data_IF_406626791238
#
_entry.id   IF_406626791238
#
_cell.length_a   1.000
_cell.length_b   1.000
_cell.length_c   1.000
_cell.angle_alpha   90.00
_cell.angle_beta   90.00
_cell.angle_gamma   90.00
#
_symmetry.space_group_name_H-M   'P 1'
#
loop_
_entity.id
_entity.type
_entity.pdbx_description
1 polymer ?
#
# COMPACT_ATOMS: atom_id res chain seq x y z
N UNK A 1 44.97 -98.88 24.75
CA UNK A 1 45.15 -97.54 24.21
C UNK A 1 43.92 -98.06 23.06
N UNK A 2 42.88 -98.61 24.17
CA UNK A 2 41.12 -98.31 23.21
C UNK A 2 40.56 -96.57 23.59
N UNK A 3 40.38 -96.03 24.21
CA UNK A 3 40.10 -94.61 25.58
C UNK A 3 40.31 -93.75 23.87
N UNK A 4 41.46 -93.74 23.82
CA UNK A 4 41.22 -92.56 22.84
C UNK A 4 40.59 -92.43 21.71
N UNK A 5 40.12 -93.28 21.11
CA UNK A 5 39.14 -93.21 19.85
C UNK A 5 37.96 -92.81 20.07
N UNK A 6 37.57 -92.94 21.65
CA UNK A 6 36.17 -92.32 21.55
C UNK A 6 35.34 -90.87 21.63
N UNK A 7 36.44 -90.69 22.21
CA UNK A 7 36.49 -88.89 22.24
C UNK A 7 36.90 -87.85 21.01
N UNK A 8 36.91 -88.66 20.10
CA UNK A 8 37.21 -88.09 17.96
C UNK A 8 36.13 -88.51 17.98
N UNK A 9 35.35 -88.97 18.09
CA UNK A 9 34.03 -89.10 17.11
C UNK A 9 32.73 -88.57 17.46
N UNK A 10 32.83 -87.84 18.92
CA UNK A 10 32.10 -86.76 19.60
C UNK A 10 32.18 -85.54 19.20
N UNK A 11 33.57 -85.42 18.90
CA UNK A 11 33.54 -83.68 18.29
C UNK A 11 33.63 -83.68 17.17
N UNK A 12 33.33 -84.79 15.81
CA UNK A 12 32.76 -84.36 14.56
C UNK A 12 31.45 -84.31 14.60
N UNK A 13 30.54 -85.31 15.36
CA UNK A 13 29.41 -84.80 15.43
C UNK A 13 28.61 -83.41 15.83
N UNK A 14 29.67 -82.55 16.91
CA UNK A 14 29.14 -81.63 17.01
C UNK A 14 29.28 -80.15 16.33
N UNK A 15 30.34 -80.68 15.69
CA UNK A 15 30.43 -79.32 13.79
C UNK A 15 29.09 -79.62 13.16
N UNK A 16 28.35 -80.71 12.96
CA UNK A 16 27.78 -81.04 11.99
C UNK A 16 26.58 -80.28 12.72
N UNK A 17 26.00 -80.25 13.78
CA UNK A 17 25.00 -79.78 14.81
C UNK A 17 24.78 -78.13 14.55
N UNK A 18 26.87 -77.69 15.02
CA UNK A 18 26.90 -76.22 14.65
C UNK A 18 26.34 -75.17 13.46
N UNK A 19 26.96 -76.57 12.34
CA UNK A 19 26.39 -75.77 10.79
C UNK A 19 25.06 -75.80 10.73
N UNK A 20 24.04 -77.08 11.00
CA UNK A 20 22.81 -76.90 10.77
C UNK A 20 22.37 -75.84 11.52
N UNK A 21 22.68 -75.37 12.86
CA UNK A 21 21.77 -74.20 14.07
C UNK A 21 22.61 -73.18 13.10
N UNK A 22 23.80 -72.61 12.54
CA UNK A 22 23.95 -71.38 11.57
C UNK A 22 23.36 -71.33 10.43
N UNK A 23 22.90 -72.63 9.65
CA UNK A 23 22.25 -72.42 8.31
C UNK A 23 20.97 -71.83 8.86
N UNK A 24 20.24 -72.81 9.71
CA UNK A 24 19.00 -71.81 10.20
C UNK A 24 18.89 -70.65 10.65
N UNK A 25 19.67 -70.39 11.55
CA UNK A 25 19.83 -69.19 12.13
C UNK A 25 19.80 -68.11 10.82
N UNK A 26 20.76 -68.06 9.59
CA UNK A 26 21.10 -67.31 8.33
C UNK A 26 19.87 -67.45 8.48
N UNK A 27 19.14 -68.61 7.96
CA UNK A 27 17.57 -68.65 7.01
C UNK A 27 17.11 -67.66 7.49
N UNK A 28 16.57 -67.70 8.73
CA UNK A 28 15.63 -67.17 9.63
C UNK A 28 15.56 -65.49 9.49
N UNK A 29 17.21 -65.01 9.14
CA UNK A 29 17.79 -63.95 9.29
C UNK A 29 17.53 -63.00 7.96
N UNK A 30 17.81 -64.19 6.84
CA UNK A 30 17.21 -63.80 5.74
C UNK A 30 15.27 -63.60 5.29
N UNK A 31 15.05 -64.59 5.97
CA UNK A 31 13.57 -64.51 6.21
C UNK A 31 12.76 -63.16 7.19
N UNK A 32 13.55 -62.84 7.93
CA UNK A 32 13.36 -61.33 8.62
C UNK A 32 13.65 -60.27 7.97
N UNK A 33 14.92 -60.22 7.23
CA UNK A 33 14.99 -59.08 6.36
C UNK A 33 13.84 -59.29 4.96
N UNK A 34 14.10 -60.15 4.25
CA UNK A 34 13.04 -60.28 3.05
C UNK A 34 11.80 -59.76 4.17
N UNK A 35 10.98 -60.67 4.61
CA UNK A 35 9.73 -59.95 5.41
C UNK A 35 9.42 -58.44 5.45
N UNK A 36 10.80 -57.82 6.16
CA UNK A 36 11.06 -55.90 6.45
C UNK A 36 10.85 -55.72 5.05
N UNK A 37 11.66 -56.18 3.96
CA UNK A 37 12.21 -55.45 2.48
C UNK A 37 10.15 -55.46 1.76
N UNK A 38 9.98 -56.56 2.12
CA UNK A 38 8.49 -56.93 1.54
C UNK A 38 7.29 -55.74 2.29
N UNK A 39 7.61 -55.98 3.40
CA UNK A 39 6.82 -54.94 4.52
C UNK A 39 7.00 -53.53 4.37
N UNK A 40 8.11 -52.87 4.03
CA UNK A 40 9.02 -51.67 3.69
C UNK A 40 7.99 -51.38 2.42
N UNK A 41 8.14 -52.34 1.33
CA UNK A 41 7.94 -52.01 -0.18
C UNK A 41 6.06 -51.78 -0.25
N UNK A 42 5.91 -52.61 0.86
CA UNK A 42 3.77 -52.63 0.65
C UNK A 42 3.52 -51.29 1.53
N UNK A 43 3.91 -50.47 2.17
CA UNK A 43 3.70 -49.81 3.31
C UNK A 43 4.17 -47.99 2.63
N UNK A 44 5.10 -48.44 2.07
CA UNK A 44 5.84 -47.04 1.55
C UNK A 44 5.71 -46.90 0.30
N UNK A 45 5.85 -45.68 -0.14
CA UNK A 45 6.11 -45.28 -1.87
C UNK A 45 7.09 -44.09 -1.80
N UNK A 46 8.22 -45.35 -2.93
CA UNK A 46 9.24 -44.76 -2.63
C UNK A 46 9.06 -43.58 -4.31
N UNK A 47 9.80 -42.30 -4.20
CA UNK A 47 9.77 -41.54 -5.42
C UNK A 47 11.27 -40.79 -5.94
N UNK A 48 11.53 -41.16 -6.86
CA UNK A 48 13.26 -40.80 -7.00
C UNK A 48 12.58 -39.65 -7.67
N UNK A 49 11.77 -39.38 -8.70
CA UNK A 49 11.79 -38.18 -9.39
C UNK A 49 10.90 -37.04 -7.99
N UNK A 50 11.83 -36.20 -7.41
CA UNK A 50 11.05 -35.51 -7.05
C UNK A 50 12.42 -34.56 -6.70
N UNK A 51 12.58 -32.95 -6.77
CA UNK A 51 13.33 -31.99 -6.16
C UNK A 51 12.80 -31.24 -5.21
N UNK A 52 13.84 -30.57 -4.74
CA UNK A 52 13.54 -29.12 -3.74
C UNK A 52 12.88 -28.00 -5.63
N UNK A 53 12.79 -27.42 -4.37
CA UNK A 53 11.51 -26.43 -5.22
C UNK A 53 10.73 -25.03 -4.20
N UNK A 54 11.04 -24.05 -5.02
CA UNK A 54 10.53 -22.70 -4.02
C UNK A 54 10.14 -21.79 -4.81
N UNK A 55 9.62 -20.68 -4.88
CA UNK A 55 8.93 -20.03 -5.30
C UNK A 55 9.84 -18.43 -5.81
N UNK A 56 10.12 -18.19 -7.25
CA UNK A 56 11.11 -18.09 -7.70
C UNK A 56 10.52 -16.23 -7.94
N UNK A 57 10.99 -15.12 -7.14
CA UNK A 57 10.80 -14.26 -7.24
C UNK A 57 11.80 -13.04 -7.98
N UNK A 58 10.82 -12.90 -9.18
CA UNK A 58 11.97 -11.99 -9.91
C UNK A 58 11.42 -10.42 -9.85
N UNK A 59 12.75 -9.78 -9.72
CA UNK A 59 12.75 -8.60 -9.80
C UNK A 59 12.97 -7.94 -10.90
N UNK A 60 11.79 -7.21 -10.72
CA UNK A 60 12.08 -6.29 -12.57
C UNK A 60 12.35 -4.72 -12.48
N UNK A 61 13.46 -4.03 -13.38
CA UNK A 61 13.18 -2.97 -13.43
C UNK A 61 11.35 -1.90 -13.28
N UNK A 62 11.36 -0.99 -12.84
CA UNK A 62 9.47 -0.34 -13.13
C UNK A 62 10.11 1.05 -14.18
N UNK A 63 10.80 1.29 -14.17
CA UNK A 63 11.58 2.57 -14.87
C UNK A 63 12.66 2.31 -16.13
N UNK A 64 12.74 2.59 -17.20
CA UNK A 64 14.11 2.33 -17.82
C UNK A 64 14.56 3.14 -17.45
N UNK A 65 16.12 3.28 -17.74
CA UNK A 65 17.37 3.87 -17.57
C UNK A 65 18.46 2.72 -17.30
N UNK A 66 19.54 3.58 -17.27
CA UNK A 66 20.82 2.76 -16.53
C UNK A 66 21.43 2.57 -15.44
N UNK A 67 21.28 0.69 -15.27
CA UNK A 67 21.75 0.66 -14.00
C UNK A 67 23.21 1.11 -13.18
N UNK A 68 23.47 2.48 -12.25
CA UNK A 68 24.01 2.62 -12.09
C UNK A 68 25.18 2.18 -10.56
N UNK A 69 24.24 1.31 -10.06
CA UNK A 69 24.85 0.37 -9.03
C UNK A 69 24.10 -1.10 -8.36
N UNK A 70 24.49 -1.64 -8.49
CA UNK A 70 23.95 -3.03 -7.74
C UNK A 70 25.16 -3.97 -6.67
N UNK A 71 24.97 -3.39 -5.55
CA UNK A 71 25.88 -3.83 -4.37
C UNK A 71 25.45 -5.41 -3.85
N UNK A 72 24.54 -6.03 -4.25
CA UNK A 72 24.32 -7.59 -4.31
C UNK A 72 25.02 -8.32 -5.61
N UNK A 73 25.17 -9.59 -4.64
CA UNK A 73 26.14 -10.43 -5.70
C UNK A 73 25.27 -11.97 -5.56
N UNK A 74 25.15 -12.98 -6.45
CA UNK A 74 24.47 -14.09 -6.33
C UNK A 74 25.23 -14.56 -5.32
N UNK A 75 24.14 -15.37 -4.21
CA UNK A 75 24.17 -16.16 -2.68
C UNK A 75 24.05 -15.07 -1.91
N UNK A 76 24.35 -13.83 -2.15
CA UNK A 76 23.96 -12.96 -0.52
C UNK A 76 22.17 -12.85 -0.25
N UNK A 77 22.19 -13.06 0.86
CA UNK A 77 21.21 -12.63 1.56
C UNK A 77 20.81 -11.28 1.94
N UNK A 78 19.31 -11.08 1.51
CA UNK A 78 18.89 -9.60 1.39
C UNK A 78 17.41 -9.93 2.52
N UNK A 79 17.31 -8.58 2.78
CA UNK A 79 16.04 -8.35 3.54
C UNK A 79 15.06 -7.06 2.50
N UNK A 80 13.87 -7.63 3.15
CA UNK A 80 12.43 -7.37 2.64
C UNK A 80 13.05 -5.46 3.04
N UNK A 81 13.10 -4.47 1.71
CA UNK A 81 13.40 -3.35 1.85
C UNK A 81 15.10 -3.02 1.18
N UNK A 82 15.23 -3.99 1.16
CA UNK A 82 17.02 -3.75 1.15
C UNK A 82 16.74 -3.51 -0.50
N UNK A 83 17.68 -2.31 -0.88
CA UNK A 83 18.43 -1.58 -2.00
C UNK A 83 19.45 -3.03 -2.37
N UNK A 84 18.53 -3.57 -3.35
CA UNK A 84 19.39 -4.67 -4.70
C UNK A 84 20.61 -4.00 -5.81
N UNK A 85 19.77 -2.67 -6.10
CA UNK A 85 20.04 -1.82 -7.59
C UNK A 85 20.08 -0.68 -7.40
N UNK A 86 20.16 0.41 -7.84
CA UNK A 86 20.09 1.77 -8.68
C UNK A 86 20.14 2.10 -10.00
N UNK A 87 18.90 2.19 -10.50
CA UNK A 87 19.05 3.21 -11.74
C UNK A 87 19.22 4.67 -11.87
N UNK A 88 20.23 5.13 -12.89
CA UNK A 88 20.75 6.24 -12.82
C UNK A 88 19.33 7.71 -12.70
N UNK A 89 19.43 7.96 -11.61
CA UNK A 89 18.43 8.69 -11.02
C UNK A 89 18.41 10.28 -10.98
N UNK A 90 19.44 10.85 -11.76
CA UNK A 90 19.55 12.13 -11.89
C UNK A 90 18.89 13.49 -12.05
N UNK A 91 18.68 12.91 -13.15
CA UNK A 91 17.31 13.69 -14.00
C UNK A 91 15.86 13.62 -13.04
N UNK A 92 15.77 12.39 -12.54
CA UNK A 92 14.36 12.05 -12.03
C UNK A 92 14.60 12.95 -10.51
N UNK A 93 15.30 13.45 -9.78
CA UNK A 93 15.53 13.67 -8.52
C UNK A 93 15.60 15.04 -9.02
N UNK A 94 16.15 15.92 -10.09
CA UNK A 94 16.56 17.25 -10.27
C UNK A 94 15.20 17.60 -10.86
N UNK A 95 14.04 16.84 -11.41
CA UNK A 95 13.02 17.02 -11.67
C UNK A 95 11.71 17.21 -10.63
N UNK A 96 12.45 16.07 -9.37
CA UNK A 96 11.11 15.93 -8.45
C UNK A 96 11.23 17.55 -7.37
N UNK A 97 13.14 17.67 -7.14
CA UNK A 97 13.47 19.19 -6.67
C UNK A 97 12.90 20.45 -7.35
N UNK A 98 13.07 20.89 -8.90
CA UNK A 98 12.04 21.88 -9.36
C UNK A 98 10.65 21.60 -9.34
N UNK A 99 9.73 20.50 -9.16
CA UNK A 99 8.80 20.46 -8.18
C UNK A 99 8.37 20.91 -7.13
N UNK A 100 8.89 20.64 -6.05
CA UNK A 100 9.40 21.05 -5.27
C UNK A 100 9.63 22.46 -4.77
N UNK A 101 10.19 23.08 -5.67
CA UNK A 101 10.28 24.43 -5.76
C UNK A 101 9.28 24.87 -6.00
N UNK A 102 8.49 24.50 -7.43
CA UNK A 102 6.99 25.55 -8.38
C UNK A 102 6.36 25.17 -6.47
N UNK A 103 6.07 24.21 -5.76
CA UNK A 103 5.07 24.00 -4.88
C UNK A 103 5.55 24.68 -3.80
N UNK A 104 6.44 25.58 -3.48
CA UNK A 104 6.81 25.83 -2.38
C UNK A 104 6.51 27.13 -2.63
N UNK A 105 6.75 27.67 -4.36
CA UNK A 105 6.75 28.97 -4.39
C UNK A 105 4.81 29.19 -4.80
N UNK A 106 4.29 28.28 -4.93
CA UNK A 106 2.61 28.29 -5.41
C UNK A 106 1.70 28.68 -4.01
N UNK A 107 2.75 27.60 -2.59
CA UNK A 107 2.39 27.45 -1.27
C UNK A 107 2.37 29.52 -0.33
N UNK A 108 3.46 30.13 -0.83
CA UNK A 108 3.74 31.66 -0.61
C UNK A 108 3.13 32.49 -1.34
N UNK A 109 2.22 32.34 -2.41
CA UNK A 109 1.17 33.09 -2.75
C UNK A 109 -0.29 33.00 -2.60
N UNK A 110 -0.27 31.66 -1.96
CA UNK A 110 -1.52 31.37 -1.27
C UNK A 110 -1.48 32.29 0.10
N UNK A 111 -0.30 31.76 0.75
CA UNK A 111 -0.39 32.38 2.04
C UNK A 111 -0.40 34.31 1.81
N UNK A 112 0.35 34.64 1.13
CA UNK A 112 0.29 36.15 0.76
C UNK A 112 -1.07 36.67 0.60
N UNK A 113 -1.92 36.25 -0.40
CA UNK A 113 -3.41 36.19 -0.79
C UNK A 113 -4.07 35.81 0.54
N UNK A 114 -4.08 35.06 1.38
CA UNK A 114 -4.34 35.25 2.60
C UNK A 114 -4.51 36.46 3.77
N UNK A 115 -3.18 36.66 3.54
CA UNK A 115 -2.41 37.75 4.25
C UNK A 115 -3.27 39.11 3.94
N UNK A 116 -3.46 39.16 2.36
CA UNK A 116 -4.12 40.12 1.92
C UNK A 116 -5.27 40.39 1.99
N UNK A 117 -5.85 39.25 2.51
CA UNK A 117 -7.71 38.95 2.54
C UNK A 117 -7.77 39.38 4.24
N UNK A 118 -6.95 39.30 4.72
CA UNK A 118 -7.10 39.32 6.10
C UNK A 118 -6.98 41.05 6.31
N UNK A 119 -6.00 41.74 6.09
CA UNK A 119 -5.69 43.04 6.48
C UNK A 119 -6.89 43.82 5.58
N UNK A 120 -7.58 43.45 4.53
CA UNK A 120 -8.74 44.10 3.62
C UNK A 120 -9.80 43.59 4.38
N UNK A 121 -10.02 42.86 5.27
CA UNK A 121 -11.07 42.95 6.20
C UNK A 121 -11.05 43.20 7.12
N UNK A 122 -9.93 43.55 7.70
CA UNK A 122 -9.67 44.58 8.74
C UNK A 122 -9.56 45.49 8.61
N UNK A 123 -9.25 46.48 7.45
CA UNK A 123 -9.43 47.62 7.09
C UNK A 123 -11.14 47.76 6.91
N UNK A 124 -11.68 46.76 5.72
CA UNK A 124 -12.83 47.31 5.25
C UNK A 124 -14.09 46.94 6.39
N UNK A 125 -14.01 46.09 7.66
CA UNK A 125 -15.22 46.00 8.88
C UNK A 125 -15.00 47.20 9.72
N UNK A 126 -13.44 47.97 9.98
CA UNK A 126 -13.39 48.99 10.32
C UNK A 126 -14.00 50.29 9.42
N UNK A 127 -14.03 51.07 8.35
CA UNK A 127 -14.69 51.57 7.70
C UNK A 127 -16.14 51.31 7.91
N UNK A 128 -16.79 50.14 8.02
CA UNK A 128 -17.86 49.56 7.97
C UNK A 128 -18.91 49.74 9.52
N UNK A 129 -17.41 50.02 10.68
CA UNK A 129 -17.93 49.84 11.92
C UNK A 129 -17.95 52.12 11.70
N UNK A 130 -17.03 52.51 11.38
CA UNK A 130 -17.13 53.92 11.36
C UNK A 130 -18.97 54.49 10.82
N UNK A 131 -18.94 53.95 9.35
CA UNK A 131 -20.13 54.71 8.59
C UNK A 131 -21.23 54.19 9.13
N UNK A 132 -21.32 52.99 9.71
CA UNK A 132 -22.40 52.45 11.17
C UNK A 132 -22.83 53.82 12.03
N UNK A 133 -21.66 54.16 13.22
CA UNK A 133 -22.09 54.81 14.25
C UNK A 133 -22.32 56.54 13.21
N UNK A 134 -21.44 56.49 12.72
CA UNK A 134 -22.31 58.09 11.76
C UNK A 134 -23.73 58.22 11.26
N UNK A 135 -24.31 56.88 10.60
CA UNK A 135 -25.56 56.66 10.64
C UNK A 135 -26.61 56.53 11.93
N UNK A 136 -26.02 56.07 13.00
CA UNK A 136 -26.69 56.27 14.42
C UNK A 136 -26.86 57.87 14.80
N UNK A 137 -25.83 58.33 14.79
CA UNK A 137 -25.80 59.64 15.53
C UNK A 137 -26.27 60.80 14.65
N UNK A 138 -26.37 60.11 12.85
CA UNK A 138 -27.69 61.05 12.45
C UNK A 138 -28.75 61.26 12.29
N UNK A 139 -29.24 59.26 12.67
CA UNK A 139 -30.67 59.06 12.85
C UNK A 139 -30.92 59.64 14.26
N UNK A 140 -30.07 59.75 15.52
CA UNK A 140 -30.32 60.28 16.80
C UNK A 140 -30.81 61.64 16.51
N UNK A 141 -30.03 62.80 15.91
CA UNK A 141 -29.95 63.85 15.43
C UNK A 141 -31.57 64.06 14.62
N UNK A 142 -31.82 62.97 13.50
CA UNK A 142 -32.91 63.40 12.78
C UNK A 142 -34.21 63.06 14.03
N UNK A 143 -34.11 62.18 14.85
CA UNK A 143 -35.65 61.68 15.59
C UNK A 143 -35.58 63.10 16.91
N UNK A 144 -34.55 63.74 17.06
CA UNK A 144 -34.98 64.92 17.49
C UNK A 144 -35.43 65.95 16.89
N UNK A 145 -34.46 66.31 15.69
CA UNK A 145 -35.45 67.47 14.76
C UNK A 145 -36.74 67.19 14.70
N UNK A 146 -36.96 66.10 14.35
CA UNK A 146 -38.46 65.46 14.19
C UNK A 146 -39.55 66.05 15.41
N UNK A 147 -38.54 65.46 16.60
CA UNK A 147 -39.93 66.04 17.87
C UNK A 147 -39.86 67.21 17.98
N UNK A 148 -38.85 68.19 17.92
CA UNK A 148 -38.92 69.73 17.45
C UNK A 148 -39.74 70.30 16.89
N UNK A 149 -39.51 69.38 15.22
CA UNK A 149 -40.54 70.17 14.29
C UNK A 149 -42.02 70.04 14.82
N UNK A 150 -42.51 68.52 15.79
CA UNK A 150 -43.66 68.41 15.65
C UNK A 150 -44.03 69.41 16.85
N UNK A 151 -43.51 69.47 17.90
CA UNK A 151 -43.63 70.42 18.71
C UNK A 151 -44.24 71.58 18.42
N UNK A 152 -42.60 72.40 17.88
CA UNK A 152 -43.38 73.66 16.94
C UNK A 152 -44.38 74.06 16.01
N UNK A 153 -44.78 72.77 15.28
CA UNK A 153 -46.04 72.88 14.56
C UNK A 153 -47.14 72.53 15.02
N UNK A 154 -47.37 71.89 16.88
CA UNK A 154 -48.61 71.97 17.63
C UNK A 154 -48.53 73.38 18.20
N UNK A 155 -47.88 74.31 18.53
CA UNK A 155 -47.75 74.95 18.97
C UNK A 155 -48.19 76.36 17.83
N UNK A 156 -47.42 76.67 16.51
CA UNK A 156 -47.94 77.11 15.89
C UNK A 156 -49.55 77.17 15.23
N UNK A 157 -49.99 75.93 15.13
CA UNK A 157 -51.44 75.14 14.95
C UNK A 157 -52.06 75.83 16.24
N UNK A 158 -52.04 75.99 17.58
CA UNK A 158 -52.59 76.47 18.83
C UNK A 158 -52.54 77.58 18.63
N UNK A 159 -51.07 78.61 18.53
CA UNK A 159 -52.07 80.01 18.45
C UNK A 159 -52.56 80.41 16.95
N UNK A 160 -52.28 79.90 16.25
CA UNK A 160 -53.34 80.06 14.84
C UNK A 160 -55.02 80.25 14.98
N UNK A 161 -55.07 78.87 15.89
CA UNK A 161 -56.54 78.66 16.48
C UNK A 161 -57.30 79.67 17.57
N UNK A 162 -56.38 80.28 18.18
CA UNK A 162 -56.42 81.15 19.47
C UNK A 162 -56.24 82.65 18.61
N UNK A 163 -55.62 82.90 17.43
CA UNK A 163 -55.85 84.59 16.69
C UNK A 163 -57.30 84.71 16.19
N UNK A 164 -57.75 83.79 15.43
CA UNK A 164 -59.27 83.31 15.54
C UNK A 164 -60.18 83.91 16.02
N UNK A 165 -59.51 83.76 17.58
CA UNK A 165 -60.44 84.17 18.00
C UNK A 165 -60.49 85.04 19.31
N UNK A 166 -59.33 86.03 18.79
CA UNK A 166 -58.83 87.21 18.87
C UNK A 166 -58.01 86.83 20.81
N UNK A 167 -57.73 85.99 21.23
CA UNK A 167 -56.90 85.79 22.40
C UNK A 167 -55.30 85.85 22.41
N UNK A 168 -54.79 85.62 21.08
CA UNK A 168 -52.96 86.37 20.59
C UNK A 168 -53.26 87.18 19.92
N UNK A 169 -51.76 88.17 20.17
CA UNK A 169 -51.68 89.06 18.61
C UNK A 169 -51.29 88.47 17.57
N UNK A 170 -51.41 88.79 16.05
CA UNK A 170 -50.88 88.31 14.94
C UNK A 170 -49.12 87.75 15.10
N UNK A 171 -48.72 88.68 15.67
CA UNK A 171 -47.53 89.09 15.96
C UNK A 171 -46.72 87.82 16.78
N UNK A 172 -47.46 87.04 17.01
CA UNK A 172 -47.27 86.06 18.33
C UNK A 172 -47.53 84.54 17.17
N UNK A 173 -48.43 84.92 16.75
CA UNK A 173 -48.72 83.25 15.22
C UNK A 173 -47.32 83.62 14.66
N UNK A 174 -46.92 84.83 13.69
CA UNK A 174 -46.04 85.20 12.80
C UNK A 174 -44.55 84.64 13.57
N UNK A 175 -44.20 84.90 14.80
CA UNK A 175 -43.41 84.12 15.22
C UNK A 175 -43.21 82.28 15.71
N UNK A 176 -44.13 81.68 16.00
CA UNK A 176 -44.57 80.48 16.14
C UNK A 176 -44.45 79.96 14.91
N UNK A 177 -44.95 80.65 13.51
CA UNK A 177 -44.64 80.05 12.12
C UNK A 177 -43.68 80.24 12.09
N UNK A 178 -42.80 80.94 12.54
CA UNK A 178 -41.49 81.24 11.77
C UNK A 178 -39.89 80.33 12.61
N UNK A 179 -40.48 80.15 13.86
CA UNK A 179 -39.96 78.74 14.81
C UNK A 179 -40.40 77.75 14.10
N UNK A 180 -41.96 77.36 13.71
CA UNK A 180 -42.16 76.04 12.56
C UNK A 180 -41.44 75.97 11.56
N UNK A 181 -41.06 77.09 10.56
CA UNK A 181 -40.38 76.72 9.42
C UNK A 181 -38.84 76.46 9.39
N UNK A 182 -38.12 76.92 10.55
CA UNK A 182 -36.76 76.77 10.90
C UNK A 182 -36.61 75.36 11.61
N UNK A 183 -37.50 74.83 12.64
CA UNK A 183 -37.51 73.36 12.88
C UNK A 183 -37.56 72.27 11.48
N UNK A 184 -38.73 72.89 10.30
CA UNK A 184 -39.49 71.92 8.99
C UNK A 184 -38.18 71.68 8.07
N UNK A 185 -37.00 73.18 8.22
CA UNK A 185 -36.59 72.67 7.27
C UNK A 185 -35.09 72.00 7.61
N UNK A 186 -34.56 72.40 9.44
CA UNK A 186 -33.68 71.37 10.36
C UNK A 186 -33.67 70.02 9.66
N UNK A 187 -35.45 69.34 10.31
CA UNK A 187 -35.58 68.54 10.02
C UNK A 187 -35.46 67.59 8.82
N UNK A 188 -35.52 68.53 7.36
CA UNK A 188 -35.64 68.28 6.20
C UNK A 188 -34.17 67.93 5.86
N UNK A 189 -32.92 68.90 6.13
CA UNK A 189 -31.68 68.76 6.32
C UNK A 189 -31.02 67.67 6.91
N UNK A 190 -31.63 67.21 8.32
CA UNK A 190 -30.99 66.23 9.00
C UNK A 190 -32.14 64.82 8.20
N UNK A 191 -32.66 64.81 7.24
CA UNK A 191 -33.11 63.92 7.09
C UNK A 191 -32.37 63.58 5.45
N UNK A 192 -32.26 64.33 4.90
CA UNK A 192 -31.24 64.28 3.61
C UNK A 192 -29.44 64.16 4.23
N UNK A 193 -29.16 64.21 5.49
CA UNK A 193 -27.70 64.30 5.55
C UNK A 193 -28.12 62.26 6.25
N UNK A 194 -29.17 61.87 7.02
CA UNK A 194 -29.41 60.22 7.34
C UNK A 194 -29.53 59.75 5.97
N UNK A 195 -30.00 60.52 5.15
CA UNK A 195 -29.88 59.13 3.71
C UNK A 195 -28.38 59.65 2.92
N UNK A 196 -27.88 60.25 3.08
CA UNK A 196 -26.31 60.20 2.61
C UNK A 196 -25.77 59.16 3.77
N UNK A 197 -25.91 59.03 5.12
CA UNK A 197 -24.91 58.36 5.54
C UNK A 197 -25.69 57.20 5.34
N UNK A 198 -26.36 57.25 5.34
CA UNK A 198 -27.04 55.21 4.70
C UNK A 198 -26.71 54.90 3.67
N UNK A 199 -26.17 55.52 2.44
CA UNK A 199 -25.47 55.59 1.24
C UNK A 199 -24.03 55.69 1.53
N UNK A 200 -23.36 55.96 2.62
CA UNK A 200 -22.07 55.81 2.97
C UNK A 200 -21.96 54.20 3.64
N UNK A 201 -22.47 53.74 4.25
CA UNK A 201 -22.72 52.32 5.18
C UNK A 201 -22.64 51.33 4.15
N UNK A 202 -24.05 51.86 2.93
CA UNK A 202 -23.88 50.92 1.95
C UNK A 202 -22.78 50.40 0.83
N UNK A 203 -22.19 51.76 0.83
CA UNK A 203 -20.70 51.75 -0.06
C UNK A 203 -19.86 50.69 0.45
N UNK A 204 -19.64 51.23 2.46
CA UNK A 204 -18.07 50.44 3.14
C UNK A 204 -18.95 48.84 3.50
N UNK A 205 -19.99 48.40 3.28
CA UNK A 205 -20.52 47.45 2.90
C UNK A 205 -20.48 46.80 1.80
N UNK A 206 -20.57 47.25 0.89
CA UNK A 206 -20.16 46.51 -0.45
C UNK A 206 -18.81 46.30 -0.65
N UNK A 207 -18.09 47.71 -0.44
CA UNK A 207 -15.94 47.14 -0.36
C UNK A 207 -15.39 46.19 0.37
N UNK A 208 -16.56 45.65 1.53
CA UNK A 208 -16.37 44.96 2.19
C UNK A 208 -16.46 43.20 1.53
N UNK A 209 -17.03 43.24 1.10
CA UNK A 209 -17.54 42.15 -0.02
C UNK A 209 -16.31 42.00 -0.97
N UNK A 210 -15.12 40.10 -0.39
CA UNK A 210 -14.17 40.48 -1.00
C UNK A 210 -14.27 39.27 -1.48
N UNK A 211 -15.14 39.25 -2.33
CA UNK A 211 -15.58 37.85 -3.13
C UNK A 211 -14.42 37.46 -4.58
N UNK A 212 -13.72 38.77 -5.01
CA UNK A 212 -12.51 38.79 -6.07
C UNK A 212 -11.13 38.13 -5.32
N UNK A 213 -10.80 38.24 -4.23
CA UNK A 213 -9.92 37.73 -3.43
C UNK A 213 -9.94 36.79 -3.08
N UNK A 214 -11.32 36.13 -2.48
CA UNK A 214 -11.74 34.98 -2.32
C UNK A 214 -11.46 33.56 -3.12
N UNK A 215 -12.59 34.33 -4.87
CA UNK A 215 -11.55 33.59 -5.84
C UNK A 215 -10.23 33.61 -6.44
N UNK A 216 -9.49 34.44 -5.98
CA UNK A 216 -7.63 34.62 -6.02
C UNK A 216 -7.90 33.75 -5.44
N UNK A 217 -7.50 33.54 -4.70
CA UNK A 217 -7.08 32.89 -2.98
C UNK A 217 -7.66 31.32 -3.33
N UNK A 218 -8.72 30.69 -3.87
CA UNK A 218 -9.48 29.51 -3.81
C UNK A 218 -8.51 28.55 -5.22
N UNK A 219 -8.17 29.44 -6.18
CA UNK A 219 -7.62 29.25 -7.65
C UNK A 219 -6.13 29.02 -7.00
N UNK A 220 -5.26 29.77 -6.25
CA UNK A 220 -3.79 30.07 -6.09
C UNK A 220 -3.68 28.23 -5.20
N UNK A 221 -4.91 27.97 -4.29
CA UNK A 221 -5.10 26.51 -3.68
C UNK A 221 -4.99 25.54 -4.43
N UNK A 222 -6.02 25.84 -5.23
CA UNK A 222 -6.16 24.91 -6.36
C UNK A 222 -4.74 24.38 -7.48
N UNK A 223 -4.23 25.28 -7.58
CA UNK A 223 -2.73 25.48 -8.20
C UNK A 223 -1.95 24.42 -7.49
N UNK A 224 -1.31 25.18 -6.43
CA UNK A 224 -0.57 24.56 -5.18
C UNK A 224 -1.35 23.14 -5.21
N UNK A 225 -2.48 23.05 -4.95
CA UNK A 225 -2.75 21.03 -5.11
C UNK A 225 -2.66 20.08 -5.93
N UNK A 226 -2.50 20.90 -7.22
CA UNK A 226 -2.12 20.33 -8.79
C UNK A 226 -0.67 20.42 -8.68
N UNK A 227 0.56 21.04 -8.40
CA UNK A 227 1.42 21.06 -8.30
C UNK A 227 1.99 19.78 -7.43
N UNK A 228 1.22 20.12 -5.97
CA UNK A 228 1.75 19.10 -5.15
C UNK A 228 1.24 17.44 -5.38
N UNK A 229 0.02 17.33 -6.39
CA UNK A 229 0.08 16.20 -6.90
C UNK A 229 1.05 15.46 -8.19
N UNK A 230 1.54 16.89 -8.47
CA UNK A 230 2.93 16.58 -10.01
C UNK A 230 4.30 16.24 -8.78
N UNK A 231 4.13 16.82 -7.64
CA UNK A 231 5.44 16.10 -6.63
C UNK A 231 5.50 14.94 -5.77
N UNK A 232 4.22 14.54 -5.93
CA UNK A 232 4.09 13.31 -5.35
C UNK A 232 4.63 12.19 -6.46
N UNK A 233 4.02 12.29 -7.95
CA UNK A 233 4.12 11.51 -9.19
C UNK A 233 6.31 11.88 -9.16
N UNK A 234 6.11 12.54 -9.70
CA UNK A 234 8.05 12.75 -9.55
C UNK A 234 8.80 12.19 -8.43
N UNK A 235 8.25 12.00 -7.30
CA UNK A 235 8.62 11.68 -6.27
C UNK A 235 8.51 9.62 -6.19
N UNK A 236 7.62 9.47 -6.80
CA UNK A 236 7.10 7.92 -7.50
C UNK A 236 8.49 7.78 -8.29
N UNK A 237 8.57 8.04 -9.16
CA UNK A 237 9.17 8.24 -10.15
C UNK A 237 10.79 7.82 -10.15
N UNK A 238 11.33 8.87 -8.93
CA UNK A 238 12.54 8.77 -8.20
C UNK A 238 12.38 7.15 -7.17
N UNK A 239 11.30 6.84 -6.64
CA UNK A 239 11.07 5.75 -6.01
C UNK A 239 11.72 4.55 -6.82
N UNK A 240 10.70 4.73 -7.67
CA UNK A 240 10.65 3.15 -8.52
C UNK A 240 12.12 3.10 -9.49
N UNK A 241 12.95 3.43 -9.39
CA UNK A 241 14.71 4.16 -9.49
C UNK A 241 15.34 3.00 -8.94
N UNK A 242 15.03 2.60 -7.74
CA UNK A 242 15.17 1.68 -6.85
C UNK A 242 14.89 0.53 -6.83
N UNK A 243 15.85 -0.67 -7.16
CA UNK A 243 15.54 -1.87 -7.47
C UNK A 243 15.27 -2.64 -5.59
N UNK A 244 14.10 -2.89 -4.98
CA UNK A 244 14.19 -3.36 -3.75
C UNK A 244 14.09 -4.86 -3.65
N UNK A 245 14.33 -5.58 -2.74
CA UNK A 245 13.80 -6.58 -2.36
C UNK A 245 12.39 -6.83 -1.61
N UNK A 246 10.99 -7.57 -2.22
CA UNK A 246 9.94 -7.89 -2.00
C UNK A 246 9.83 -8.52 -0.51
N UNK A 247 10.88 -9.32 -0.03
CA UNK A 247 11.04 -10.27 0.48
C UNK A 247 12.01 -10.73 1.20
N UNK A 248 12.14 -11.14 2.60
CA UNK A 248 13.89 -11.85 2.61
C UNK A 248 14.28 -13.01 1.95
N UNK A 249 15.34 -13.12 1.84
CA UNK A 249 15.54 -13.59 0.86
C UNK A 249 17.10 -13.90 0.17
N UNK A 250 17.62 -15.17 -0.53
CA UNK A 250 18.58 -15.06 -1.09
C UNK A 250 18.67 -14.89 -3.11
N UNK A 251 19.88 -14.09 -3.27
CA UNK A 251 19.65 -13.87 -4.74
C UNK A 251 20.50 -15.26 -5.03
N UNK A 252 19.98 -15.82 -6.21
CA UNK A 252 19.87 -16.65 -6.82
C UNK A 252 20.71 -16.53 -8.63
N UNK A 253 20.12 -15.18 -8.45
CA UNK A 253 21.01 -15.01 -10.05
C UNK A 253 20.57 -13.44 -10.69
N UNK A 254 21.77 -12.97 -11.37
CA UNK A 254 21.84 -11.82 -12.15
C UNK A 254 21.59 -11.99 -13.38
N UNK A 255 20.85 -10.72 -14.44
CA UNK A 255 20.82 -11.08 -15.61
C UNK A 255 21.10 -9.51 -15.72
N UNK A 256 21.47 -8.87 -14.91
CA UNK A 256 22.01 -7.25 -15.77
C UNK A 256 23.12 -6.70 -14.55
N UNK A 257 24.15 -6.20 -15.22
CA UNK A 257 24.96 -5.80 -14.60
C UNK A 257 25.63 -3.95 -14.88
N UNK A 258 25.98 -3.88 -13.73
CA UNK A 258 26.17 -2.05 -13.60
C UNK A 258 26.64 -1.67 -15.24
N UNK A 259 26.06 -0.53 -15.81
CA UNK A 259 25.98 -0.05 -16.59
C UNK A 259 25.53 -0.26 -17.84
N UNK A 260 24.31 -1.11 -17.42
CA UNK A 260 23.85 -1.96 -18.42
C UNK A 260 22.44 -1.11 -18.59
N UNK A 261 21.83 -0.78 -19.91
CA UNK A 261 20.24 -0.19 -20.37
C UNK A 261 19.26 -0.83 -19.53
N UNK A 262 18.35 -0.34 -18.94
CA UNK A 262 17.05 -1.87 -18.48
C UNK A 262 16.06 -0.66 -18.85
N UNK A 263 15.29 -1.87 -19.46
CA UNK A 263 13.89 -1.19 -19.99
C UNK A 263 13.00 -1.26 -19.08
N UNK A 264 11.72 -1.28 -18.62
CA UNK A 264 10.73 -1.13 -17.69
C UNK A 264 10.37 -2.49 -18.21
N UNK A 265 10.14 -3.06 -17.02
CA UNK A 265 9.49 -4.88 -17.02
C UNK A 265 10.86 -5.41 -16.70
N UNK A 266 12.07 -5.38 -17.21
CA UNK A 266 13.45 -6.13 -17.50
C UNK A 266 13.36 -6.61 -16.21
N UNK A 267 13.74 -7.85 -16.67
CA UNK A 267 13.98 -8.80 -14.96
C UNK A 267 15.91 -8.42 -14.59
N UNK A 268 16.10 -7.95 -13.85
CA UNK A 268 16.98 -7.54 -13.27
C UNK A 268 17.70 -8.54 -12.19
N UNK A 269 17.31 -9.06 -11.51
CA UNK A 269 17.86 -10.44 -10.46
C UNK A 269 16.23 -11.34 -10.28
N UNK A 270 16.72 -12.48 -9.94
CA UNK A 270 16.32 -13.75 -9.26
C UNK A 270 16.34 -14.04 -8.01
N UNK A 271 15.80 -13.99 -7.23
CA UNK A 271 15.33 -14.70 -5.33
C UNK A 271 14.63 -15.20 -5.42
N UNK A 272 14.79 -16.12 -4.08
CA UNK A 272 13.58 -17.20 -3.04
C UNK A 272 13.92 -16.76 -2.17
N UNK A 273 12.63 -16.81 -1.16
CA UNK A 273 12.72 -17.30 0.14
C UNK A 273 13.27 -18.61 0.64
N UNK A 274 14.37 -18.62 1.38
CA UNK A 274 15.05 -20.26 1.65
C UNK A 274 14.09 -20.57 2.45
N UNK A 275 13.15 -20.10 3.43
CA UNK A 275 11.89 -20.66 4.38
C UNK A 275 11.14 -20.83 4.02
N UNK A 276 10.69 -20.58 2.75
CA UNK A 276 9.36 -21.04 1.77
C UNK A 276 9.74 -21.85 0.79
N UNK A 277 10.33 -23.06 1.13
CA UNK A 277 10.79 -23.84 0.35
C UNK A 277 9.94 -25.46 0.25
N UNK A 278 9.80 -26.02 -0.57
CA UNK A 278 9.10 -27.53 -0.72
C UNK A 278 9.55 -28.51 -1.48
N UNK A 279 9.34 -29.90 -0.59
CA UNK A 279 9.48 -30.73 -1.94
C UNK A 279 8.12 -31.20 -2.89
N UNK A 280 8.54 -31.18 -4.78
CA UNK A 280 7.84 -31.66 -6.03
C UNK A 280 8.40 -32.99 -6.15
N UNK A 281 7.51 -33.87 -5.81
CA UNK A 281 7.69 -35.04 -6.16
C UNK A 281 6.80 -35.43 -7.45
N UNK A 282 6.81 -35.97 -8.64
CA UNK A 282 6.04 -36.42 -9.55
C UNK A 282 5.65 -37.73 -9.20
N UNK A 283 4.88 -37.95 -8.36
CA UNK A 283 3.91 -39.66 -8.73
C UNK A 283 3.36 -39.73 -9.67
N UNK A 284 3.50 -41.67 -10.39
CA UNK A 284 2.85 -41.97 -11.33
C UNK A 284 1.00 -42.19 -11.00
N UNK A 285 0.36 -41.68 -12.06
CA UNK A 285 -0.72 -41.83 -11.80
C UNK A 285 -1.36 -42.82 -11.14
N UNK A 286 -1.10 -44.11 -11.32
CA UNK A 286 -1.00 -45.84 -10.91
C UNK A 286 -1.47 -45.33 -9.05
N UNK A 287 -0.04 -44.41 -8.58
CA UNK A 287 0.24 -45.09 -7.38
C UNK A 287 -0.62 -43.57 -6.22
N UNK A 288 -1.55 -42.76 -7.29
CA UNK A 288 -1.86 -41.27 -6.50
C UNK A 288 -2.89 -42.25 -5.57
N UNK A 289 -3.70 -43.48 -5.94
CA UNK A 289 -5.02 -43.59 -5.47
C UNK A 289 -4.46 -43.80 -3.42
N UNK A 290 -3.19 -43.83 -3.19
CA UNK A 290 -2.47 -44.54 -2.05
C UNK A 290 -2.07 -42.96 -1.15
N UNK A 291 -2.69 -41.58 -2.40
CA UNK A 291 -2.02 -40.82 -1.54
C UNK A 291 -2.84 -39.89 -0.66
N UNK A 292 -2.39 -39.38 0.12
CA UNK A 292 -3.49 -38.41 1.04
C UNK A 292 -2.53 -37.19 1.66
N UNK A 293 -3.60 -35.99 1.64
CA UNK A 293 -2.89 -34.68 2.10
C UNK A 293 -2.71 -35.13 4.01
N UNK A 294 -1.81 -34.82 4.57
CA UNK A 294 -1.21 -34.60 5.54
C UNK A 294 -0.32 -36.04 6.02
N UNK A 295 0.06 -37.26 4.76
CA UNK A 295 0.69 -38.19 5.07
C UNK A 295 2.09 -38.08 5.15
N UNK A 296 2.87 -38.85 6.05
CA UNK A 296 4.33 -38.29 6.80
C UNK A 296 5.05 -38.93 5.71
N UNK A 297 6.36 -38.10 5.17
CA UNK A 297 6.85 -38.75 4.44
C UNK A 297 8.60 -38.06 4.44
N UNK A 298 9.33 -39.26 4.19
CA UNK A 298 10.92 -39.31 4.47
C UNK A 298 11.84 -38.54 3.09
N UNK A 299 12.47 -37.52 3.14
CA UNK A 299 13.13 -36.76 2.06
C UNK A 299 14.82 -37.27 2.88
N UNK A 300 15.42 -37.85 1.06
CA UNK A 300 17.22 -38.10 1.19
C UNK A 300 17.21 -37.27 0.49
N UNK A 301 18.46 -36.28 0.26
CA UNK A 301 19.18 -35.31 -0.26
C UNK A 301 20.34 -35.51 -0.66
N UNK A 302 20.58 -36.48 -2.03
CA UNK A 302 21.76 -37.11 -2.16
C UNK A 302 23.03 -36.07 -1.99
N UNK A 303 23.17 -34.88 -1.81
CA UNK A 303 24.19 -33.46 -1.27
C UNK A 303 24.46 -33.85 0.11
N UNK A 304 23.36 -35.24 1.02
CA UNK A 304 23.76 -34.64 2.57
C UNK A 304 23.58 -36.38 2.81
N UNK A 305 24.25 -36.87 2.34
CA UNK A 305 24.36 -38.56 2.82
C UNK A 305 24.07 -38.74 4.41
N UNK A 306 23.50 -39.75 4.66
CA UNK A 306 22.85 -39.61 6.15
C UNK A 306 22.56 -39.24 6.99
N UNK A 307 21.61 -37.32 6.03
CA UNK A 307 20.67 -37.10 6.86
C UNK A 307 19.14 -36.86 5.81
N UNK A 308 17.96 -37.61 6.86
CA UNK A 308 16.88 -37.63 6.51
C UNK A 308 15.79 -36.38 6.97
N UNK A 309 14.80 -35.94 6.13
CA UNK A 309 14.23 -34.64 6.19
C UNK A 309 12.90 -34.99 6.49
N UNK A 310 12.64 -34.85 7.40
CA UNK A 310 11.06 -35.03 8.09
C UNK A 310 9.96 -34.16 7.24
N UNK A 311 8.69 -34.82 6.46
CA UNK A 311 8.47 -34.20 5.12
C UNK A 311 6.62 -34.62 5.24
N UNK A 312 5.72 -33.75 4.72
CA UNK A 312 4.41 -33.77 4.83
C UNK A 312 3.88 -33.69 3.62
N UNK A 313 2.76 -34.29 2.95
CA UNK A 313 1.74 -34.39 1.98
C UNK A 313 1.09 -32.97 2.28
N UNK A 314 1.65 -32.10 1.37
CA UNK A 314 0.82 -30.16 1.55
C UNK A 314 -0.14 -30.34 0.76
N UNK A 315 -0.32 -30.53 -0.66
CA UNK A 315 -1.27 -30.21 -1.90
C UNK A 315 -0.91 -31.72 -2.78
N UNK A 316 -1.89 -32.03 -3.30
CA UNK A 316 -1.67 -32.80 -4.42
C UNK A 316 -2.27 -32.53 -5.81
N UNK A 317 -1.50 -32.52 -6.83
CA UNK A 317 -1.96 -32.04 -7.92
C UNK A 317 -3.17 -32.36 -8.66
N UNK A 318 -3.77 -31.00 -9.75
CA UNK A 318 -5.32 -31.77 -10.32
C UNK A 318 -4.74 -31.96 -11.87
N UNK A 319 -3.33 -31.63 -12.01
CA UNK A 319 -3.33 -32.13 -13.62
C UNK A 319 -1.93 -32.55 -13.67
N UNK A 320 -1.68 -33.29 -14.40
CA UNK A 320 -0.72 -33.63 -15.18
C UNK A 320 0.64 -33.38 -15.55
N UNK A 321 1.79 -33.74 -15.30
CA UNK A 321 2.79 -32.67 -15.66
C UNK A 321 2.82 -32.33 -17.73
N UNK A 322 2.42 -33.63 -18.18
CA UNK A 322 2.45 -33.02 -19.61
C UNK A 322 1.69 -32.49 -20.14
N UNK A 323 0.39 -31.79 -19.54
CA UNK A 323 -0.59 -31.16 -19.63
C UNK A 323 0.31 -29.63 -19.76
N UNK A 324 1.12 -29.29 -19.45
CA UNK A 324 1.91 -27.45 -19.19
C UNK A 324 3.41 -28.02 -20.31
N UNK A 325 3.74 -29.16 -20.78
CA UNK A 325 4.68 -29.26 -21.48
C UNK A 325 4.48 -28.46 -22.53
N UNK A 326 5.70 -27.55 -23.00
CA UNK A 326 5.51 -26.59 -23.84
C UNK A 326 5.79 -27.09 -25.20
N UNK A 327 6.09 -28.37 -25.71
CA UNK A 327 6.38 -29.41 -26.87
C UNK A 327 4.95 -30.76 -26.49
N UNK A 328 4.12 -30.66 -26.25
CA UNK A 328 3.15 -32.06 -26.35
C UNK A 328 3.84 -32.63 -27.68
N UNK A 329 4.12 -33.80 -26.91
CA UNK A 329 4.53 -35.08 -27.72
C UNK A 329 3.82 -35.72 -28.60
N UNK A 330 3.12 -34.95 -29.93
CA UNK A 330 2.04 -35.46 -30.42
C UNK A 330 2.70 -36.64 -30.86
N UNK A 331 1.82 -37.92 -30.60
CA UNK A 331 2.41 -38.96 -31.88
C UNK A 331 1.31 -39.35 -33.21
N UNK A 332 2.02 -38.96 -34.04
CA UNK A 332 1.14 -38.85 -35.64
C UNK A 332 1.02 -39.57 -36.27
N UNK A 333 1.25 -40.93 -35.28
CA UNK A 333 1.13 -42.29 -36.06
C UNK A 333 -0.38 -42.70 -35.55
N UNK A 334 -1.35 -42.04 -34.73
CA UNK A 334 -2.88 -42.45 -34.62
C UNK A 334 -2.51 -43.68 -33.48
N UNK A 335 -1.79 -44.22 -33.13
CA UNK A 335 -1.21 -45.18 -32.01
C UNK A 335 -1.35 -44.33 -30.98
N UNK A 336 -1.98 -44.48 -29.76
CA UNK A 336 -2.36 -44.07 -28.50
C UNK A 336 -1.60 -45.27 -28.09
N UNK A 337 -0.56 -45.20 -28.21
CA UNK A 337 0.37 -45.87 -26.60
C UNK A 337 -0.05 -45.23 -25.29
N UNK A 338 -0.49 -45.90 -24.28
CA UNK A 338 -1.18 -45.47 -22.84
C UNK A 338 0.42 -45.35 -22.16
N UNK A 339 0.75 -43.83 -22.20
CA UNK A 339 1.99 -43.61 -21.04
C UNK A 339 1.25 -43.52 -19.78
N UNK A 340 2.17 -43.90 -18.89
CA UNK A 340 1.61 -43.82 -17.54
C UNK A 340 2.02 -42.00 -17.21
N UNK A 341 0.97 -41.21 -16.86
CA UNK A 341 1.02 -40.16 -16.36
C UNK A 341 1.42 -39.72 -15.11
N UNK A 342 2.24 -38.65 -15.27
CA UNK A 342 2.91 -37.99 -13.14
C UNK A 342 1.74 -36.94 -12.73
N UNK A 343 1.66 -36.56 -11.81
CA UNK A 343 1.22 -35.73 -10.80
C UNK A 343 1.96 -35.11 -10.26
N UNK A 344 2.08 -33.99 -10.14
CA UNK A 344 2.88 -33.11 -9.22
C UNK A 344 2.49 -32.79 -7.86
N UNK A 345 2.83 -33.73 -6.72
CA UNK A 345 2.68 -33.66 -4.91
C UNK A 345 3.72 -32.87 -4.28
N UNK A 346 3.04 -31.74 -3.78
CA UNK A 346 4.02 -31.49 -2.78
C UNK A 346 4.12 -31.49 -1.51
N UNK A 347 5.43 -31.76 -1.01
CA UNK A 347 5.13 -32.06 0.57
C UNK A 347 6.33 -30.56 1.10
N UNK A 348 5.50 -30.50 2.73
CA UNK A 348 6.23 -29.61 2.79
C UNK A 348 7.33 -30.26 3.77
N UNK A 349 8.56 -29.60 4.09
CA UNK A 349 9.87 -30.10 4.63
C UNK A 349 10.19 -29.80 6.02
N UNK A 350 10.59 -30.07 6.74
CA UNK A 350 11.51 -29.54 7.74
C UNK A 350 12.67 -29.53 7.50
N UNK A 351 13.25 -28.30 8.25
CA UNK A 351 15.06 -27.99 7.80
C UNK A 351 15.49 -27.05 8.73
N UNK A 352 16.51 -27.55 9.04
CA UNK A 352 17.69 -26.68 10.09
C UNK A 352 18.95 -26.49 9.02
N UNK A 353 19.09 -24.82 9.63
CA UNK A 353 20.23 -24.28 9.01
C UNK A 353 20.12 -23.95 7.27
N UNK A 354 19.14 -23.82 7.06
CA UNK A 354 18.66 -23.30 5.40
C UNK A 354 19.63 -24.41 4.19
N UNK A 355 19.67 -25.41 4.69
CA UNK A 355 20.44 -26.11 3.82
C UNK A 355 20.13 -27.06 2.55
N UNK A 356 18.40 -26.89 2.37
CA UNK A 356 18.17 -26.88 1.22
C UNK A 356 17.98 -25.81 0.04
N UNK A 357 18.39 -26.22 -0.83
CA UNK A 357 18.44 -25.25 -2.07
C UNK A 357 17.52 -25.69 -2.96
N UNK A 358 16.68 -24.93 -3.54
CA UNK A 358 16.12 -24.78 -4.85
C UNK A 358 16.99 -25.72 -6.27
N UNK A 359 15.61 -26.64 -6.49
CA UNK A 359 16.87 -27.32 -8.09
C UNK A 359 17.86 -28.48 -7.32
N UNK A 360 17.79 -28.81 -5.92
CA UNK A 360 18.50 -30.19 -5.63
C UNK A 360 17.92 -31.34 -5.92
N UNK A 361 18.01 -32.53 -6.28
CA UNK A 361 17.40 -33.44 -6.64
C UNK A 361 16.85 -34.67 -5.41
N UNK A 362 16.21 -35.33 -4.93
CA UNK A 362 15.93 -35.69 -3.49
C UNK A 362 14.84 -37.05 -3.75
N UNK A 363 14.96 -37.89 -2.80
CA UNK A 363 14.49 -39.34 -3.11
C UNK A 363 13.32 -39.46 -1.88
N UNK A 364 11.80 -39.48 -2.14
CA UNK A 364 10.85 -39.50 -1.05
C UNK A 364 10.77 -41.06 -1.26
N UNK A 365 10.14 -41.01 0.47
CA UNK A 365 9.60 -42.23 0.75
C UNK A 365 8.21 -41.55 1.57
N UNK A 366 7.02 -42.21 1.10
CA UNK A 366 5.71 -41.45 1.62
C UNK A 366 5.20 -42.67 2.22
N UNK A 367 4.81 -42.57 3.60
CA UNK A 367 4.18 -43.57 4.29
C UNK A 367 2.85 -43.69 4.21
N UNK A 368 2.04 -44.69 3.37
CA UNK A 368 1.09 -45.00 3.08
C UNK A 368 0.23 -45.93 3.96
N UNK A 369 0.69 -46.06 5.13
CA UNK A 369 -0.14 -46.71 6.34
C UNK A 369 -1.49 -46.19 6.59
N UNK A 370 -1.51 -44.65 6.71
CA UNK A 370 -2.57 -43.93 7.33
C UNK A 370 -3.62 -43.64 5.78
N UNK A 371 -4.59 -44.04 5.54
CA UNK A 371 -5.68 -44.24 4.79
C UNK A 371 -6.41 -43.47 5.42
#
# INVERSE_FOLDING_TARGET
>A
MIDRLRTFKQSLGDRRGLRHAFIVVLAAAVLVIAGRFVHHRMTHLDVTDARIASEMIAVASRSPGWLSSRPVQEGDRVHRGQTLGEVYAENASLAASAQAASLQSAEAEVLRLEQLMAETRASTQAAVQEAKSQLDAVALAQEQARLNEANARADYQRDRDLVDRQFVSEQRVQRSETVYKIAQREQQKLTSEARAAQARLAKAQAAARLDSLATQAQRARADAQGLGARLRLSRLDVHDLRLVAPVNGVVDRSFANTGDYLAAGQRVLLMHDPEAIWVEANIKETDLTDIRLGQPAQVHVDAYPGRTFEGRVSLIGNSATSAFALLPNPNPSGNFTKITQRIPVRLSVRQEGLLLKPGMMVEVSIDTRQR
#
